data_IF_950159150012
#
_entry.id   IF_950159150012
#
_cell.length_a   1.000
_cell.length_b   1.000
_cell.length_c   1.000
_cell.angle_alpha   90.00
_cell.angle_beta   90.00
_cell.angle_gamma   90.00
#
_symmetry.space_group_name_H-M   'P 1'
#
loop_
_entity.id
_entity.type
_entity.pdbx_description
1 polymer ?
#
# COMPACT_ATOMS: atom_id res chain seq x y z
N UNK A 1 -12.39 13.52 2.41
CA UNK A 1 -11.67 13.57 0.69
C UNK A 1 -10.61 13.97 0.58
N UNK A 2 -9.04 13.78 -0.04
CA UNK A 2 -8.14 14.75 -0.08
C UNK A 2 -8.01 15.06 -1.53
N UNK A 3 -8.28 16.33 -2.00
CA UNK A 3 -7.61 16.75 -3.05
C UNK A 3 -6.29 17.77 -3.46
N UNK A 4 -5.61 17.15 -3.74
CA UNK A 4 -4.67 17.27 -4.65
C UNK A 4 -4.29 18.15 -5.75
N UNK A 5 -3.58 19.79 -5.52
CA UNK A 5 -4.12 20.57 -6.51
C UNK A 5 -2.48 20.50 -6.85
N UNK A 6 -2.33 20.18 -8.57
CA UNK A 6 -1.31 20.15 -9.04
C UNK A 6 -0.81 21.80 -9.94
N UNK A 7 -0.04 22.39 -8.97
CA UNK A 7 0.54 23.23 -9.60
C UNK A 7 1.78 23.11 -10.40
N UNK A 8 2.46 22.56 -11.29
CA UNK A 8 3.26 22.32 -12.34
C UNK A 8 4.19 23.43 -12.59
N UNK A 9 5.16 23.60 -11.46
CA UNK A 9 6.32 24.54 -11.51
C UNK A 9 7.58 23.72 -11.74
N UNK A 10 7.56 23.49 -13.16
CA UNK A 10 9.10 22.39 -14.13
C UNK A 10 10.41 23.71 -13.47
N UNK A 11 11.15 23.30 -13.03
CA UNK A 11 12.73 23.86 -12.60
C UNK A 11 13.25 23.69 -13.92
N UNK A 12 13.70 24.99 -14.79
CA UNK A 12 13.90 25.32 -15.62
C UNK A 12 15.92 24.84 -15.30
N UNK A 13 16.39 23.96 -15.95
CA UNK A 13 17.79 23.64 -15.91
C UNK A 13 18.47 23.30 -14.27
N UNK A 14 18.78 21.58 -14.58
CA UNK A 14 19.80 21.60 -13.24
C UNK A 14 19.68 20.78 -12.48
N UNK A 15 18.24 19.88 -12.13
CA UNK A 15 18.51 18.75 -11.43
C UNK A 15 18.44 17.27 -11.65
N UNK A 16 18.94 16.41 -11.66
CA UNK A 16 18.88 15.48 -12.09
C UNK A 16 17.87 14.01 -11.46
N UNK A 17 16.71 14.85 -10.69
CA UNK A 17 15.61 14.36 -10.03
C UNK A 17 14.62 14.87 -10.80
N UNK A 18 12.98 14.24 -10.91
CA UNK A 18 12.28 14.92 -11.43
C UNK A 18 11.30 14.83 -10.31
N UNK A 19 11.04 16.28 -9.79
CA UNK A 19 10.04 16.92 -8.54
C UNK A 19 8.25 17.49 -8.99
N UNK A 20 7.83 16.70 -8.46
CA UNK A 20 6.60 17.43 -8.57
C UNK A 20 6.22 18.31 -7.73
N UNK A 21 6.58 19.77 -7.42
CA UNK A 21 5.64 20.54 -6.41
C UNK A 21 4.09 20.49 -6.07
N UNK A 22 4.41 20.16 -5.04
CA UNK A 22 2.29 19.90 -4.88
C UNK A 22 2.11 21.44 -3.58
N UNK A 23 0.99 21.70 -3.82
CA UNK A 23 0.14 22.39 -3.18
C UNK A 23 -0.95 21.89 -2.03
N UNK A 24 -1.22 21.01 -0.98
CA UNK A 24 -1.80 20.34 -0.40
C UNK A 24 -3.33 21.02 0.33
N UNK A 25 -4.65 20.89 0.54
CA UNK A 25 -5.25 21.55 0.48
C UNK A 25 -6.41 19.98 1.50
N UNK A 26 -6.58 19.97 2.53
CA UNK A 26 -7.33 19.06 3.33
C UNK A 26 -8.33 19.52 3.50
N UNK A 27 -9.40 19.07 2.63
CA UNK A 27 -10.65 19.73 2.76
C UNK A 27 -11.50 19.44 4.40
N UNK A 28 -10.52 18.50 5.07
CA UNK A 28 -11.59 18.11 6.39
C UNK A 28 -10.14 17.55 7.60
N UNK A 29 -9.22 17.84 7.37
CA UNK A 29 -8.58 17.10 8.31
C UNK A 29 -8.31 18.25 9.72
N UNK A 30 -8.81 17.38 11.52
CA UNK A 30 -8.47 18.64 12.66
C UNK A 30 -7.14 19.21 12.98
N UNK A 31 -6.79 18.29 11.90
CA UNK A 31 -5.15 18.53 12.93
C UNK A 31 -4.38 19.85 11.19
N UNK A 32 -5.08 20.34 10.00
CA UNK A 32 -4.87 20.66 9.73
C UNK A 32 -5.91 22.11 9.61
N UNK A 33 -4.99 23.07 9.78
CA UNK A 33 -5.43 24.58 10.36
C UNK A 33 -5.90 24.59 8.85
N UNK A 34 -6.87 25.27 8.72
CA UNK A 34 -7.96 25.45 7.10
C UNK A 34 -7.12 26.30 6.25
N UNK A 35 -6.12 26.84 7.02
CA UNK A 35 -5.27 27.98 6.18
C UNK A 35 -3.33 27.41 5.66
N UNK A 36 -3.16 26.19 6.35
CA UNK A 36 -1.71 25.26 6.33
C UNK A 36 -1.79 25.13 4.60
N UNK A 37 -1.58 26.23 3.81
CA UNK A 37 -0.90 25.25 2.72
C UNK A 37 0.36 24.83 2.67
N UNK A 38 -0.06 23.27 2.48
CA UNK A 38 1.85 23.00 2.62
C UNK A 38 2.05 22.63 1.59
N UNK A 39 3.53 23.05 1.32
CA UNK A 39 4.39 22.98 -0.24
C UNK A 39 5.02 21.66 0.37
N UNK A 40 5.33 20.76 -0.71
CA UNK A 40 6.32 19.45 -0.38
C UNK A 40 6.41 18.83 -1.51
N UNK A 41 6.99 17.35 -1.36
CA UNK A 41 7.44 16.36 -2.76
C UNK A 41 6.65 15.40 -2.71
N UNK A 42 6.53 15.04 -3.97
CA UNK A 42 6.00 13.59 -3.95
C UNK A 42 7.73 13.13 -4.19
N UNK A 43 7.81 11.47 -2.92
CA UNK A 43 9.15 10.59 -3.74
C UNK A 43 8.28 9.62 -3.26
N UNK A 44 9.33 8.47 -4.19
CA UNK A 44 8.70 7.02 -4.14
C UNK A 44 9.58 6.36 -2.63
N UNK A 45 9.14 5.90 -1.65
CA UNK A 45 9.47 5.42 -0.77
C UNK A 45 9.52 4.36 -0.27
N UNK A 46 10.49 3.38 -0.54
CA UNK A 46 10.61 1.95 -0.48
C UNK A 46 11.68 1.67 1.18
N UNK A 47 10.29 1.14 2.03
CA UNK A 47 10.63 0.53 3.11
C UNK A 47 12.19 -0.35 3.44
N UNK A 48 13.31 0.07 4.39
CA UNK A 48 14.47 -1.05 4.22
C UNK A 48 13.78 -1.84 5.81
N UNK A 49 14.13 -3.26 5.19
CA UNK A 49 15.22 -3.98 4.07
C UNK A 49 14.11 -4.69 3.28
N UNK A 50 13.05 -3.69 2.29
CA UNK A 50 12.15 -3.87 2.06
C UNK A 50 12.19 -4.10 0.39
N UNK A 51 11.28 -4.38 -0.65
CA UNK A 51 11.50 -4.95 -1.87
C UNK A 51 10.90 -3.55 -2.53
N UNK A 52 10.93 -3.04 -3.64
CA UNK A 52 10.49 -1.91 -4.33
C UNK A 52 8.50 -2.28 -4.80
N UNK A 53 7.98 -3.79 -4.21
CA UNK A 53 6.25 -4.07 -4.19
C UNK A 53 6.12 -3.01 -2.96
N UNK A 54 6.71 -3.12 -2.15
CA UNK A 54 6.21 -2.66 -0.35
C UNK A 54 6.50 -0.90 -1.00
N UNK A 55 6.74 -0.19 -1.88
CA UNK A 55 6.89 0.94 -1.93
C UNK A 55 5.60 1.74 -1.90
N UNK A 56 6.05 3.14 -2.22
CA UNK A 56 4.56 3.94 -2.55
C UNK A 56 5.10 5.39 -2.62
N UNK A 57 4.18 6.05 -3.24
CA UNK A 57 4.68 7.33 -3.34
C UNK A 57 3.98 7.63 -2.02
N UNK A 58 4.82 9.02 -1.15
CA UNK A 58 5.03 9.56 -0.38
C UNK A 58 4.79 11.46 0.06
N UNK A 59 4.22 11.81 0.42
CA UNK A 59 4.14 12.99 -0.01
C UNK A 59 5.10 13.70 1.46
N UNK A 60 6.14 14.54 1.25
CA UNK A 60 7.46 14.84 2.06
C UNK A 60 6.48 16.82 2.51
N UNK A 61 6.38 17.16 3.42
CA UNK A 61 6.61 18.55 3.50
C UNK A 61 7.66 19.30 3.57
N UNK A 62 7.61 20.28 3.03
CA UNK A 62 8.74 21.09 3.36
C UNK A 62 8.73 22.40 3.56
N UNK A 63 9.36 23.33 4.21
CA UNK A 63 9.66 24.73 4.66
C UNK A 63 9.79 25.46 3.06
N UNK A 64 10.62 25.00 2.66
CA UNK A 64 11.67 25.90 0.99
C UNK A 64 11.29 24.59 -0.07
N UNK A 65 11.20 24.62 -1.13
CA UNK A 65 11.32 24.23 -2.48
C UNK A 65 12.34 23.57 -3.10
N UNK A 66 13.64 23.71 -2.07
CA UNK A 66 15.11 23.41 -2.33
C UNK A 66 15.46 21.91 -1.93
N UNK A 67 16.00 21.07 -2.56
CA UNK A 67 16.89 19.52 -1.83
C UNK A 67 17.18 19.56 -0.53
N UNK A 68 17.76 20.72 -0.21
CA UNK A 68 18.27 20.87 1.58
C UNK A 68 16.76 20.78 2.48
N UNK A 69 15.63 21.62 1.97
CA UNK A 69 14.64 21.41 2.31
C UNK A 69 13.70 20.42 2.85
N UNK A 70 14.20 19.53 0.99
CA UNK A 70 13.71 17.93 1.52
C UNK A 70 14.30 16.82 2.16
N UNK A 71 15.98 17.13 2.55
CA UNK A 71 16.23 16.38 3.66
C UNK A 71 15.69 17.01 5.03
N UNK A 72 15.68 17.71 5.00
CA UNK A 72 15.15 18.07 6.74
C UNK A 72 13.15 18.48 6.38
N UNK A 73 12.33 17.90 5.53
CA UNK A 73 11.06 17.66 5.43
C UNK A 73 10.74 16.59 6.16
N UNK A 74 9.16 16.57 6.74
CA UNK A 74 8.85 15.38 7.50
C UNK A 74 7.74 15.18 6.16
N UNK A 75 7.23 13.51 6.07
CA UNK A 75 5.92 12.92 5.83
C UNK A 75 4.84 13.45 6.22
N UNK A 76 4.10 14.08 5.24
CA UNK A 76 2.48 14.22 5.41
C UNK A 76 2.09 12.68 6.34
N UNK A 77 1.29 12.76 7.45
CA UNK A 77 1.04 11.89 8.12
C UNK A 77 -0.35 11.82 8.16
N UNK A 78 -1.05 10.28 8.15
CA UNK A 78 -2.86 10.38 7.94
C UNK A 78 -3.41 10.58 9.63
N UNK A 79 -4.58 10.43 10.24
CA UNK A 79 -5.57 10.73 11.18
C UNK A 79 -4.75 9.37 11.75
N UNK A 80 -4.39 8.26 11.39
CA UNK A 80 -3.77 7.35 12.14
C UNK A 80 -2.25 7.67 12.53
N UNK A 81 -1.69 8.50 12.66
CA UNK A 81 -0.48 9.16 12.77
C UNK A 81 0.64 8.22 11.92
N UNK A 82 0.05 7.59 10.62
CA UNK A 82 1.00 6.60 10.21
C UNK A 82 1.47 7.70 8.36
N UNK A 83 2.50 7.78 7.91
CA UNK A 83 2.47 7.99 7.07
C UNK A 83 1.70 8.04 6.15
N UNK A 84 1.35 9.20 5.30
CA UNK A 84 0.26 8.74 4.11
C UNK A 84 1.13 8.81 2.79
N UNK A 85 0.74 7.54 2.23
CA UNK A 85 1.03 6.62 1.53
C UNK A 85 -0.13 6.07 0.03
N UNK A 86 0.37 6.10 -1.00
CA UNK A 86 -0.20 5.62 -2.53
C UNK A 86 0.32 4.57 -2.80
N UNK A 87 0.43 3.57 -2.42
CA UNK A 87 1.25 2.17 -2.62
C UNK A 87 1.33 2.12 -4.35
N UNK A 88 2.56 1.10 -4.26
CA UNK A 88 2.85 0.58 -5.70
C UNK A 88 1.32 -0.10 -6.63
N UNK A 89 1.06 -1.03 -5.96
CA UNK A 89 -0.40 -1.68 -6.04
C UNK A 89 -1.67 -1.05 -6.48
N UNK A 90 -1.48 0.27 -5.78
CA UNK A 90 -2.62 1.21 -6.14
C UNK A 90 -2.12 2.22 -7.63
N UNK A 91 -1.38 2.62 -7.63
CA UNK A 91 -0.62 3.38 -8.56
C UNK A 91 -0.97 2.24 -9.79
N UNK A 92 -0.29 1.47 -9.72
CA UNK A 92 -0.59 0.60 -11.02
C UNK A 92 -2.08 0.35 -11.72
N UNK A 93 -2.98 0.40 -10.79
CA UNK A 93 -4.53 0.47 -11.15
C UNK A 93 -5.02 1.93 -11.37
N UNK A 94 -4.70 2.74 -10.73
CA UNK A 94 -6.01 4.05 -10.61
C UNK A 94 -5.51 5.24 -11.88
N UNK A 95 -4.85 4.93 -13.02
CA UNK A 95 -4.27 5.53 -14.24
C UNK A 95 -3.92 6.82 -13.87
N UNK A 96 -2.38 6.01 -12.87
CA UNK A 96 -1.18 6.82 -12.47
C UNK A 96 -0.10 6.43 -13.39
N UNK A 97 -0.34 6.59 -14.58
CA UNK A 97 0.40 6.14 -15.62
C UNK A 97 1.62 7.17 -15.39
N UNK A 98 1.50 8.87 -15.47
CA UNK A 98 2.74 9.55 -15.94
C UNK A 98 3.82 9.46 -14.29
N UNK A 99 3.12 9.19 -13.31
CA UNK A 99 3.85 8.98 -11.77
C UNK A 99 4.64 7.44 -12.57
N UNK A 100 3.60 6.50 -12.88
CA UNK A 100 4.24 4.80 -13.01
C UNK A 100 5.50 4.58 -13.78
N UNK A 101 5.63 5.76 -14.91
CA UNK A 101 6.47 6.07 -16.34
C UNK A 101 7.02 6.88 -15.52
N UNK A 102 7.11 8.03 -14.95
CA UNK A 102 8.61 8.27 -14.14
C UNK A 102 9.39 7.47 -12.98
N UNK A 103 8.60 6.35 -12.58
CA UNK A 103 9.49 5.50 -11.42
C UNK A 103 9.68 4.67 -12.63
N UNK A 104 9.19 3.96 -13.71
CA UNK A 104 10.05 3.13 -14.47
C UNK A 104 11.19 3.47 -15.35
N UNK A 105 11.38 4.44 -16.02
CA UNK A 105 12.18 5.91 -16.42
C UNK A 105 13.36 5.82 -15.12
N UNK A 106 13.61 6.06 -14.21
CA UNK A 106 14.41 6.57 -13.16
C UNK A 106 14.60 5.10 -12.61
N UNK A 107 14.51 3.95 -12.85
CA UNK A 107 14.52 2.81 -12.31
C UNK A 107 14.32 2.37 -10.86
N UNK A 108 13.42 3.14 -10.36
CA UNK A 108 12.85 2.90 -9.18
C UNK A 108 12.05 1.30 -8.88
N UNK A 109 11.24 1.64 -9.79
CA UNK A 109 10.51 -0.06 -10.02
C UNK A 109 10.76 -0.43 -11.38
N UNK A 110 10.67 -1.67 -11.44
CA UNK A 110 10.65 -2.67 -12.54
C UNK A 110 9.45 -3.23 -13.42
N UNK A 111 9.01 -3.45 -14.39
CA UNK A 111 8.12 -4.21 -15.23
C UNK A 111 7.61 -5.26 -14.47
N UNK A 112 8.86 -6.31 -13.71
CA UNK A 112 8.39 -7.65 -13.16
C UNK A 112 7.18 -6.88 -11.55
N UNK A 113 7.64 -6.27 -11.48
CA UNK A 113 6.63 -5.00 -9.83
C UNK A 113 5.81 -4.79 -10.29
N UNK A 114 5.75 -4.06 -11.28
CA UNK A 114 4.38 -3.83 -11.91
C UNK A 114 3.12 -4.87 -12.36
N UNK A 115 3.63 -5.73 -13.11
CA UNK A 115 3.22 -6.87 -13.91
C UNK A 115 2.48 -7.90 -12.29
N UNK A 116 3.24 -7.70 -11.31
CA UNK A 116 3.22 -8.48 -10.08
C UNK A 116 1.98 -7.72 -9.04
N UNK A 117 2.28 -6.75 -8.86
CA UNK A 117 1.21 -5.32 -8.91
C UNK A 117 -0.45 -5.48 -9.54
N UNK A 118 -0.34 -5.49 -10.37
CA UNK A 118 -1.56 -5.78 -11.75
C UNK A 118 -2.46 -7.26 -11.29
N UNK A 119 -1.22 -8.24 -11.42
CA UNK A 119 -1.81 -9.67 -11.01
C UNK A 119 -2.11 -10.08 -9.43
N UNK A 120 -2.05 -9.34 -8.33
CA UNK A 120 -2.93 -9.23 -7.10
C UNK A 120 -4.33 -8.65 -7.22
N UNK A 121 -4.63 -7.58 -8.25
CA UNK A 121 -6.13 -7.27 -7.83
C UNK A 121 -7.06 -7.73 -8.83
N UNK A 122 -6.92 -8.95 -9.66
CA UNK A 122 -8.06 -9.53 -10.68
C UNK A 122 -9.51 -8.93 -11.05
N UNK A 123 -8.91 -7.60 -11.63
CA UNK A 123 -10.08 -6.97 -11.92
C UNK A 123 -11.21 -5.94 -10.50
N UNK A 124 -10.70 -6.08 -9.71
CA UNK A 124 -11.45 -5.38 -8.42
C UNK A 124 -10.92 -4.39 -8.34
N UNK A 125 -11.74 -2.79 -7.88
CA UNK A 125 -11.35 -1.28 -7.56
C UNK A 125 -10.53 -1.83 -6.00
N UNK A 126 -8.99 -1.60 -6.34
CA UNK A 126 -8.17 -1.59 -4.90
C UNK A 126 -8.87 -0.03 -4.14
N UNK A 127 -9.14 -0.14 -3.30
CA UNK A 127 -9.18 1.01 -1.84
C UNK A 127 -7.65 1.09 -1.59
N UNK A 128 -7.08 2.29 -1.19
CA UNK A 128 -5.89 2.06 -0.78
C UNK A 128 -5.40 0.86 0.30
N UNK A 129 -5.55 0.32 -0.44
CA UNK A 129 -5.06 -1.42 0.97
C UNK A 129 -3.47 -0.99 1.45
N UNK A 130 -3.46 -1.54 2.41
CA UNK A 130 -2.18 -1.29 3.75
C UNK A 130 -1.71 -2.28 3.02
N UNK A 131 -0.04 -1.64 2.74
CA UNK A 131 0.65 -2.95 2.56
C UNK A 131 1.85 -2.99 3.76
N UNK A 132 1.69 -4.46 3.87
CA UNK A 132 2.19 -5.02 5.34
C UNK A 132 3.41 -5.76 5.00
N UNK A 133 4.45 -5.37 4.83
CA UNK A 133 5.73 -5.60 4.38
C UNK A 133 6.94 -6.09 5.67
N UNK A 134 6.66 -5.71 6.83
CA UNK A 134 7.75 -6.73 7.91
C UNK A 134 6.57 -6.79 9.11
N UNK A 135 6.85 -7.89 10.08
CA UNK A 135 6.48 -7.72 11.78
C UNK A 135 6.44 -6.36 11.89
N UNK A 136 5.80 -6.58 13.27
CA UNK A 136 5.77 -4.88 14.09
C UNK A 136 5.22 -3.53 13.04
N UNK A 137 5.14 -3.67 12.07
CA UNK A 137 4.59 -2.64 11.33
C UNK A 137 3.16 -2.32 11.36
N UNK A 138 2.79 -1.37 11.52
CA UNK A 138 1.65 -0.75 12.32
C UNK A 138 0.90 -0.17 11.05
N UNK A 139 -0.30 -0.73 11.14
CA UNK A 139 -1.39 -0.58 10.00
C UNK A 139 -3.11 -0.27 10.95
N UNK A 140 -3.32 0.65 9.90
CA UNK A 140 -5.13 0.54 10.41
C UNK A 140 -6.08 -0.23 10.05
N UNK A 141 -6.22 -0.47 11.22
CA UNK A 141 -7.78 -2.08 11.45
C UNK A 141 -8.85 -1.66 11.78
N UNK A 142 -9.48 -1.09 10.47
CA UNK A 142 -11.42 -1.64 11.06
C UNK A 142 -11.65 -2.59 11.15
N UNK A 143 -12.34 -2.31 12.70
CA UNK A 143 -12.65 -3.97 13.45
C UNK A 143 -14.54 -4.12 12.79
N UNK A 144 -14.48 -3.45 11.95
CA UNK A 144 -16.51 -3.72 11.31
C UNK A 144 -16.39 -4.38 10.11
N UNK A 145 -15.61 -4.58 9.64
CA UNK A 145 -15.28 -5.05 8.57
C UNK A 145 -14.41 -6.03 8.01
N UNK A 146 -14.35 -6.67 7.17
CA UNK A 146 -13.29 -7.61 6.50
C UNK A 146 -11.69 -6.60 6.11
N UNK A 147 -11.32 -6.58 6.67
CA UNK A 147 -10.14 -5.99 6.06
C UNK A 147 -9.29 -6.21 5.33
N UNK A 148 -8.62 -5.81 4.01
CA UNK A 148 -7.86 -6.63 3.02
C UNK A 148 -6.62 -6.30 3.26
N UNK A 149 -5.34 -6.70 3.54
CA UNK A 149 -4.18 -6.11 3.34
C UNK A 149 -3.34 -6.89 2.14
N UNK A 150 -2.05 -6.34 2.13
CA UNK A 150 -1.08 -6.79 0.91
C UNK A 150 0.02 -7.19 1.24
N UNK A 151 0.55 -8.26 0.76
CA UNK A 151 2.02 -9.10 1.70
C UNK A 151 2.81 -8.84 0.83
N UNK A 152 3.79 -8.62 0.69
CA UNK A 152 4.79 -8.72 -0.67
C UNK A 152 5.60 -9.72 -0.15
N UNK A 153 5.53 -11.03 -1.52
CA UNK A 153 6.43 -11.71 -1.43
C UNK A 153 7.71 -11.91 -2.73
N UNK A 154 8.50 -13.05 -2.53
CA UNK A 154 9.60 -12.87 -3.35
C UNK A 154 9.68 -12.22 -4.82
N UNK A 155 8.77 -12.13 -5.65
CA UNK A 155 7.73 -12.00 -6.96
C UNK A 155 6.47 -11.68 -7.62
N UNK A 156 5.65 -11.26 -6.09
CA UNK A 156 4.18 -11.61 -6.16
C UNK A 156 4.02 -10.63 -4.89
N UNK A 157 2.43 -10.30 -4.68
CA UNK A 157 1.99 -9.47 -3.90
C UNK A 157 0.84 -10.00 -3.38
N UNK A 158 0.49 -10.25 -2.44
CA UNK A 158 -0.72 -11.30 -1.85
C UNK A 158 -1.51 -10.34 -1.12
N UNK A 159 -2.86 -11.11 -1.29
CA UNK A 159 -4.04 -10.05 -0.89
C UNK A 159 -4.47 -11.34 0.01
N UNK A 160 -4.86 -10.29 1.62
CA UNK A 160 -4.79 -11.47 2.43
C UNK A 160 -5.97 -10.67 3.36
N UNK A 161 -7.11 -11.56 3.59
CA UNK A 161 -8.46 -10.96 4.13
C UNK A 161 -8.24 -11.21 5.73
N UNK A 162 -8.60 -9.90 6.31
CA UNK A 162 -8.51 -10.21 8.11
C UNK A 162 -9.85 -9.82 8.60
N UNK A 163 -10.51 -11.12 8.74
CA UNK A 163 -11.44 -10.80 9.68
C UNK A 163 -12.23 -10.30 10.93
N UNK A 164 -11.76 -9.17 11.45
CA UNK A 164 -12.59 -9.25 12.86
C UNK A 164 -13.99 -9.49 13.67
N UNK A 165 -13.91 -10.32 13.02
CA UNK A 165 -15.66 -11.34 13.42
C UNK A 165 -16.17 -10.79 14.23
N UNK A 166 -15.41 -10.32 15.22
CA UNK A 166 -16.32 -10.35 16.56
C UNK A 166 -16.91 -8.89 16.99
N UNK A 167 -16.47 -7.70 16.44
CA UNK A 167 -16.41 -6.16 16.65
C UNK A 167 -17.82 -5.93 15.71
N UNK A 168 -18.73 -5.30 16.32
CA UNK A 168 -19.90 -4.69 15.59
C UNK A 168 -19.13 -3.26 14.92
N UNK A 169 -18.69 -2.42 15.77
CA UNK A 169 -17.91 -1.49 15.27
C UNK A 169 -16.54 -0.94 16.57
N UNK A 170 -15.58 -0.28 15.83
CA UNK A 170 -14.50 -0.12 16.55
C UNK A 170 -13.40 0.13 15.34
N UNK A 171 -12.50 1.20 15.63
CA UNK A 171 -11.01 0.84 14.72
C UNK A 171 -10.17 0.74 15.51
N UNK A 172 -8.89 0.40 15.01
CA UNK A 172 -7.44 0.32 15.55
C UNK A 172 -6.05 0.28 15.12
N UNK A 173 -5.46 0.83 15.26
CA UNK A 173 -4.05 0.59 15.13
C UNK A 173 -3.51 -0.57 15.49
N UNK A 174 -3.37 -1.73 14.30
CA UNK A 174 -2.70 -2.74 14.63
C UNK A 174 -1.17 -3.56 14.13
N UNK A 175 -0.77 -4.20 14.53
CA UNK A 175 0.62 -4.86 13.97
C UNK A 175 0.18 -6.60 13.64
N UNK A 176 1.41 -6.91 13.50
CA UNK A 176 1.41 -8.59 12.83
C UNK A 176 3.00 -8.75 13.18
N UNK A 177 2.58 -9.79 14.21
CA UNK A 177 3.97 -11.21 15.22
C UNK A 177 3.61 -11.99 15.25
N UNK A 178 4.92 -13.04 15.12
CA UNK A 178 5.32 -14.25 15.46
C UNK A 178 4.14 -14.19 16.69
N UNK A 179 3.71 -15.40 16.70
CA UNK A 179 3.04 -16.00 18.45
C UNK A 179 3.98 -16.96 18.50
N UNK A 180 4.22 -16.67 20.41
CA UNK A 180 4.99 -17.61 20.78
C UNK A 180 4.57 -19.01 21.28
N UNK A 181 3.83 -19.32 19.99
CA UNK A 181 3.05 -21.00 20.60
C UNK A 181 4.46 -22.01 20.16
N UNK A 182 5.43 -22.48 20.78
CA UNK A 182 6.53 -23.64 20.36
C UNK A 182 5.83 -24.56 19.39
N UNK A 183 4.09 -24.69 19.45
CA UNK A 183 4.19 -25.94 18.37
C UNK A 183 3.55 -25.66 17.11
N UNK A 184 3.45 -23.94 16.91
CA UNK A 184 3.41 -23.27 15.64
C UNK A 184 3.91 -22.37 15.57
N UNK A 185 5.38 -22.21 15.43
CA UNK A 185 6.50 -20.85 15.44
C UNK A 185 6.14 -20.16 13.97
N UNK A 186 5.29 -20.57 13.18
CA UNK A 186 5.22 -20.57 11.65
C UNK A 186 3.79 -19.60 11.85
N UNK A 187 3.08 -19.03 12.97
CA UNK A 187 2.21 -18.37 13.15
C UNK A 187 2.22 -16.96 13.00
N UNK A 188 1.30 -15.83 12.42
CA UNK A 188 1.50 -14.86 13.00
C UNK A 188 -0.17 -14.45 13.58
N UNK A 189 -0.02 -13.06 14.43
CA UNK A 189 -0.81 -13.36 15.09
C UNK A 189 -1.06 -10.93 15.12
N UNK A 190 -2.45 -11.07 14.82
CA UNK A 190 -2.22 -9.48 15.02
C UNK A 190 -2.79 -9.10 16.52
N UNK A 191 -1.87 -8.31 16.56
CA UNK A 191 -1.54 -7.39 18.17
C UNK A 191 -2.38 -6.02 17.47
N UNK A 192 -3.41 -5.55 19.20
CA UNK A 192 -3.42 -4.19 19.30
C UNK A 192 -2.80 -3.54 19.59
N UNK A 193 -2.40 -2.21 18.64
CA UNK A 193 -1.41 -1.46 19.55
C UNK A 193 -1.86 -0.52 19.99
N UNK A 194 -3.12 0.54 19.53
CA UNK A 194 -3.71 1.35 20.18
C UNK A 194 -5.14 0.92 19.16
N UNK A 195 -6.51 1.46 20.88
CA UNK A 195 -7.82 1.82 20.02
C UNK A 195 -8.43 2.97 19.67
N UNK A 196 -8.16 3.29 18.23
CA UNK A 196 -9.00 4.77 17.84
C UNK A 196 -10.62 5.16 18.31
N UNK A 197 -10.94 4.24 18.29
CA UNK A 197 -12.64 4.20 18.81
C UNK A 197 -12.97 3.30 19.67
N UNK A 198 -13.86 3.64 20.48
CA UNK A 198 -14.78 2.60 21.04
C UNK A 198 -14.92 1.29 20.47
N UNK A 199 -14.50 0.18 20.80
CA UNK A 199 -15.15 -0.60 20.56
C UNK A 199 -16.24 -1.64 21.12
N UNK A 200 -17.12 -2.24 20.24
CA UNK A 200 -18.42 -3.10 20.87
C UNK A 200 -18.61 -4.78 19.88
N UNK A 201 -18.07 -5.42 20.67
CA UNK A 201 -18.34 -6.88 20.42
C UNK A 201 -20.32 -6.83 20.12
N UNK A 202 -20.40 -8.07 18.92
CA UNK A 202 -21.78 -8.43 18.76
C UNK A 202 -21.93 -9.28 19.82
N UNK A 203 -23.45 -9.18 20.43
CA UNK A 203 -23.79 -9.83 21.57
C UNK A 203 -23.39 -11.00 21.66
N UNK A 204 -23.36 -11.85 20.85
CA UNK A 204 -22.71 -13.71 21.06
C UNK A 204 -21.64 -13.68 21.06
N UNK A 205 -20.44 -12.50 21.17
CA UNK A 205 -19.21 -12.36 21.82
C UNK A 205 -18.83 -11.75 22.99
N UNK A 206 -19.94 -11.08 23.57
CA UNK A 206 -19.98 -10.72 25.15
C UNK A 206 -19.10 -11.18 25.95
N UNK A 207 -18.74 -12.39 25.82
CA UNK A 207 -17.91 -12.87 26.77
C UNK A 207 -16.30 -13.14 26.71
N UNK A 208 -16.57 -12.25 25.46
CA UNK A 208 -15.04 -12.18 24.84
C UNK A 208 -14.26 -11.02 25.96
N UNK A 209 -12.88 -10.99 26.13
CA UNK A 209 -12.55 -9.82 27.02
C UNK A 209 -12.66 -8.86 26.34
N UNK A 210 -12.45 -7.46 26.50
CA UNK A 210 -12.74 -6.44 25.91
C UNK A 210 -11.46 -6.43 25.31
N UNK A 211 -11.05 -5.86 24.29
CA UNK A 211 -10.26 -5.36 23.57
C UNK A 211 -9.52 -4.00 24.42
N UNK A 212 -8.20 -4.33 24.50
CA UNK A 212 -6.85 -3.42 24.93
C UNK A 212 -5.81 -2.93 24.36
N UNK A 213 -5.46 -2.26 24.18
CA UNK A 213 -4.15 -2.21 23.80
C UNK A 213 -2.49 -2.95 24.22
N UNK A 214 -1.91 -3.82 23.28
CA UNK A 214 -1.30 -4.89 23.65
C UNK A 214 -2.02 -5.96 23.51
N UNK A 215 -3.53 -6.19 23.52
CA UNK A 215 -4.32 -7.73 22.81
C UNK A 215 -3.71 -8.44 21.83
N UNK A 216 -4.07 -9.55 21.54
CA UNK A 216 -3.96 -9.97 20.41
C UNK A 216 -5.76 -9.85 20.10
N UNK A 217 -5.59 -9.64 18.88
CA UNK A 217 -7.22 -9.96 18.05
C UNK A 217 -7.73 -11.03 18.02
N UNK A 218 -8.82 -11.03 18.83
CA UNK A 218 -9.11 -12.65 18.93
C UNK A 218 -10.29 -12.95 17.53
N UNK A 219 -10.46 -14.17 17.23
CA UNK A 219 -10.54 -14.77 16.21
C UNK A 219 -11.97 -15.87 15.97
N UNK A 220 -13.11 -15.36 15.76
CA UNK A 220 -14.01 -15.91 15.87
C UNK A 220 -14.52 -17.10 14.78
N UNK A 221 -13.87 -18.34 14.84
CA UNK A 221 -13.91 -18.88 13.34
C UNK A 221 -15.45 -18.99 13.54
N UNK A 222 -16.06 -18.76 12.15
CA UNK A 222 -17.46 -19.08 11.61
C UNK A 222 -18.29 -20.16 12.12
N UNK A 223 -17.60 -20.99 12.16
CA UNK A 223 -17.69 -22.05 12.20
C UNK A 223 -18.13 -23.03 13.53
N UNK A 224 -17.46 -22.20 14.59
CA UNK A 224 -17.15 -22.80 15.97
C UNK A 224 -17.95 -21.46 16.79
N UNK A 225 -19.05 -20.78 16.31
CA UNK A 225 -20.01 -20.16 16.62
C UNK A 225 -21.18 -20.30 17.70
N UNK A 226 -22.00 -21.71 17.53
CA UNK A 226 -23.17 -22.10 18.41
C UNK A 226 -22.95 -23.09 19.67
N UNK A 227 -21.86 -22.55 20.36
CA UNK A 227 -21.47 -22.89 21.63
C UNK A 227 -21.10 -22.50 22.75
N UNK A 228 -21.80 -22.35 23.81
CA UNK A 228 -21.55 -21.50 25.41
C UNK A 228 -20.12 -22.24 26.07
N UNK A 229 -19.09 -21.93 26.00
CA UNK A 229 -18.07 -22.22 26.16
C UNK A 229 -17.23 -22.42 25.50
N UNK A 230 -17.50 -22.39 24.36
CA UNK A 230 -15.66 -22.58 23.32
C UNK A 230 -14.70 -21.69 23.59
N UNK A 231 -13.74 -22.50 23.27
CA UNK A 231 -12.32 -21.87 23.52
C UNK A 231 -12.23 -20.44 22.40
N UNK A 232 -11.56 -18.85 22.94
CA UNK A 232 -11.39 -18.25 22.42
C UNK A 232 -10.22 -18.47 21.85
N UNK A 233 -10.30 -18.62 20.75
CA UNK A 233 -9.20 -18.69 19.49
C UNK A 233 -8.52 -17.57 19.00
N UNK A 234 -7.12 -16.95 19.04
CA UNK A 234 -7.02 -15.67 18.81
C UNK A 234 -6.47 -15.95 17.07
N UNK A 235 -6.45 -14.78 16.67
CA UNK A 235 -6.31 -14.40 15.09
C UNK A 235 -5.02 -14.72 14.61
N UNK A 236 -5.13 -16.41 13.63
CA UNK A 236 -3.50 -16.64 13.72
C UNK A 236 -3.34 -17.18 12.18
N UNK A 237 -2.49 -17.07 11.48
CA UNK A 237 -2.23 -17.12 10.23
C UNK A 237 -1.40 -18.19 9.90
N UNK A 238 -1.78 -19.68 9.82
CA UNK A 238 -0.55 -20.82 9.48
C UNK A 238 -0.20 -20.66 8.26
N UNK A 239 0.85 -20.33 7.95
CA UNK A 239 1.44 -20.59 6.45
C UNK A 239 1.89 -21.90 5.63
N UNK A 240 1.90 -22.89 6.40
CA UNK A 240 1.93 -24.50 6.19
C UNK A 240 0.89 -25.02 5.75
N UNK A 241 -0.48 -24.01 5.70
CA UNK A 241 -1.74 -24.72 5.75
C UNK A 241 -1.82 -24.23 4.43
N UNK A 242 -1.40 -22.99 3.91
CA UNK A 242 -1.74 -22.62 2.51
C UNK A 242 -0.77 -22.87 1.08
N UNK A 243 -1.15 -22.18 -0.07
CA UNK A 243 -0.53 -22.07 -1.35
C UNK A 243 1.03 -22.03 -1.11
N UNK A 244 1.99 -22.61 -1.79
CA UNK A 244 3.35 -22.30 -1.40
C UNK A 244 3.78 -21.02 -1.90
N UNK A 245 2.89 -20.28 -2.60
CA UNK A 245 3.59 -18.79 -2.88
C UNK A 245 2.74 -17.73 -1.27
N UNK A 246 2.04 -18.53 -0.84
CA UNK A 246 1.48 -17.39 0.50
C UNK A 246 2.58 -18.15 1.68
N UNK A 247 3.43 -19.29 1.90
CA UNK A 247 4.55 -19.58 2.80
C UNK A 247 5.65 -18.85 1.92
N UNK A 248 6.04 -18.28 0.93
CA UNK A 248 6.90 -17.46 0.79
C UNK A 248 7.00 -16.12 0.78
N UNK A 249 5.61 -15.73 1.14
CA UNK A 249 5.55 -14.34 1.56
C UNK A 249 5.42 -13.80 2.94
N UNK A 250 5.05 -15.00 3.76
CA UNK A 250 4.61 -15.18 5.30
C UNK A 250 6.42 -15.52 5.59
N UNK A 251 7.01 -16.17 5.06
CA UNK A 251 8.25 -16.73 5.59
C UNK A 251 9.09 -15.34 5.00
N UNK A 252 9.42 -14.62 4.21
CA UNK A 252 9.81 -13.47 4.06
C UNK A 252 9.20 -12.09 5.23
N UNK A 253 8.14 -12.49 5.65
CA UNK A 253 7.50 -11.03 6.42
C UNK A 253 8.43 -11.35 7.96
N UNK A 254 8.57 -12.89 8.22
CA UNK A 254 9.18 -13.24 9.57
C UNK A 254 10.42 -13.17 9.51
N UNK A 255 11.14 -13.69 8.87
CA UNK A 255 12.74 -13.87 8.63
C UNK A 255 12.97 -12.63 7.69
N UNK A 256 12.76 -11.48 6.97
CA UNK A 256 13.54 -10.94 6.22
C UNK A 256 13.27 -11.52 4.56
N UNK A 257 13.85 -10.65 3.64
CA UNK A 257 14.35 -10.81 2.73
C UNK A 257 15.22 -12.18 2.57
N UNK A 258 14.81 -13.08 2.18
CA UNK A 258 16.10 -14.58 2.55
C UNK A 258 17.29 -13.82 1.91
N UNK A 259 18.48 -13.91 2.14
CA UNK A 259 19.59 -13.49 1.08
C UNK A 259 19.71 -14.77 0.50
N UNK A 260 19.37 -14.52 -0.82
CA UNK A 260 19.16 -15.23 -1.88
C UNK A 260 20.31 -15.76 -2.25
N UNK A 261 20.62 -17.37 -1.63
CA UNK A 261 21.44 -17.70 -2.55
C UNK A 261 21.66 -17.42 -4.27
N UNK A 262 23.00 -17.12 -4.32
CA UNK A 262 23.54 -16.32 -5.74
C UNK A 262 22.87 -17.38 -6.54
N UNK A 263 21.94 -17.18 -7.41
CA UNK A 263 21.63 -17.22 -8.40
C UNK A 263 22.20 -18.69 -8.85
N UNK A 264 22.01 -19.84 -9.32
CA UNK A 264 22.89 -21.07 -9.90
C UNK A 264 23.07 -20.19 -11.19
N UNK A 265 23.84 -20.37 -12.23
CA UNK A 265 24.21 -19.29 -13.43
C UNK A 265 22.99 -19.72 -14.19
N UNK A 266 22.24 -18.95 -14.73
CA UNK A 266 20.89 -19.13 -15.19
C UNK A 266 21.26 -20.02 -16.32
N UNK A 267 21.03 -21.44 -16.34
CA UNK A 267 20.49 -22.16 -17.72
C UNK A 267 19.16 -21.24 -18.18
N UNK A 268 19.73 -20.78 -20.02
CA UNK A 268 19.43 -20.01 -20.28
C UNK A 268 17.59 -20.24 -20.74
N UNK A 269 16.83 -21.50 -20.15
CA UNK A 269 15.70 -21.08 -20.27
C UNK A 269 14.31 -21.24 -19.32
N UNK A 270 14.36 -20.47 -18.26
CA UNK A 270 13.30 -20.12 -17.87
C UNK A 270 12.81 -19.30 -18.20
N UNK A 271 12.41 -19.28 -18.91
CA UNK A 271 10.16 -18.56 -19.46
C UNK A 271 10.84 -17.00 -19.40
N UNK A 272 11.02 -16.18 -20.02
CA UNK A 272 9.82 -14.59 -19.95
C UNK A 272 9.03 -15.11 -19.71
N UNK A 273 7.65 -13.96 -20.09
CA UNK A 273 6.45 -14.27 -19.99
C UNK A 273 6.44 -14.85 -21.70
N UNK A 274 4.85 -14.85 -21.71
CA UNK A 274 4.60 -15.56 -23.38
C UNK A 274 4.44 -14.60 -24.12
N UNK A 275 4.95 -14.38 -25.17
CA UNK A 275 5.16 -13.65 -26.10
C UNK A 275 3.42 -12.91 -26.06
N UNK A 276 2.66 -13.92 -25.19
CA UNK A 276 1.39 -13.31 -25.93
C UNK A 276 1.28 -12.27 -24.32
N UNK A 277 1.35 -12.76 -23.45
CA UNK A 277 0.72 -12.02 -22.12
C UNK A 277 2.33 -10.61 -22.34
N UNK A 278 3.50 -10.57 -22.65
CA UNK A 278 4.30 -9.26 -23.19
C UNK A 278 3.06 -8.63 -24.05
N UNK A 279 2.61 -9.13 -24.87
CA UNK A 279 2.04 -8.39 -26.18
C UNK A 279 1.02 -7.75 -25.68
N UNK A 280 0.16 -8.37 -24.31
CA UNK A 280 -0.76 -7.97 -23.88
C UNK A 280 -0.53 -6.33 -22.66
N UNK A 281 0.35 -6.46 -21.83
CA UNK A 281 1.27 -5.97 -21.44
C UNK A 281 1.40 -4.41 -22.00
N UNK A 282 2.48 -4.69 -23.33
CA UNK A 282 3.09 -3.87 -23.89
C UNK A 282 1.47 -2.57 -24.68
N UNK A 283 0.92 -3.57 -25.42
CA UNK A 283 -0.26 -3.10 -26.06
C UNK A 283 -1.13 -2.47 -25.13
N UNK A 284 -1.72 -2.67 -23.86
CA UNK A 284 -2.32 -2.22 -22.74
C UNK A 284 -1.35 -0.84 -22.90
N UNK A 285 -0.18 -0.82 -22.33
CA UNK A 285 0.58 -0.07 -22.17
C UNK A 285 0.90 1.62 -23.23
N UNK A 286 0.41 0.84 -24.31
CA UNK A 286 0.96 1.52 -25.52
C UNK A 286 -0.80 2.27 -25.75
N UNK A 287 -1.72 1.62 -25.53
CA UNK A 287 -3.28 1.84 -25.97
C UNK A 287 -3.79 2.97 -24.58
N UNK A 288 -3.47 2.89 -23.36
CA UNK A 288 -3.56 4.30 -22.69
C UNK A 288 -2.52 5.12 -22.42
N UNK A 289 -1.83 4.78 -23.46
CA UNK A 289 -1.49 6.38 -23.83
C UNK A 289 -1.91 7.36 -24.49
N UNK A 290 -2.23 8.64 -24.37
CA UNK A 290 -2.31 9.28 -25.44
C UNK A 290 -1.54 9.51 -26.44
N UNK A 291 -1.99 9.75 -27.41
CA UNK A 291 -0.99 9.47 -28.76
C UNK A 291 0.14 10.94 -28.67
N UNK A 292 1.16 10.37 -29.31
CA UNK A 292 2.24 11.68 -29.08
C UNK A 292 1.60 13.30 -29.88
N UNK A 293 0.46 13.18 -30.12
CA UNK A 293 0.00 14.26 -30.63
C UNK A 293 -1.16 15.01 -30.02
N UNK A 294 -1.96 14.24 -28.69
CA UNK A 294 -2.30 14.34 -27.85
C UNK A 294 -1.70 14.64 -26.90
N UNK A 295 -0.49 14.37 -26.67
CA UNK A 295 0.47 14.65 -25.21
C UNK A 295 1.47 16.57 -25.46
N UNK A 296 1.44 16.57 -26.79
CA UNK A 296 1.67 18.07 -27.72
C UNK A 296 0.00 18.85 -27.83
N UNK A 297 -0.84 18.41 -27.51
CA UNK A 297 -1.86 19.27 -27.30
C UNK A 297 -1.70 19.75 -25.97
N UNK A 298 -1.61 19.16 -25.06
CA UNK A 298 -1.81 19.39 -23.55
C UNK A 298 -0.46 20.60 -23.21
N UNK A 299 0.48 20.48 -23.82
CA UNK A 299 1.57 21.32 -23.39
C UNK A 299 0.86 22.88 -24.18
N UNK A 300 0.72 22.42 -25.48
CA UNK A 300 0.05 24.03 -26.16
C UNK A 300 -1.40 24.36 -25.28
N UNK A 301 -1.14 25.34 -24.34
CA UNK A 301 -2.62 25.58 -23.86
C UNK A 301 -3.76 26.29 -24.33
N UNK A 302 -4.24 25.55 -25.15
CA UNK A 302 -5.48 26.08 -25.79
C UNK A 302 -6.99 25.97 -24.90
N UNK A 303 -6.91 26.35 -23.38
CA UNK A 303 -8.31 26.84 -22.65
C UNK A 303 -9.02 27.84 -23.39
N UNK A 304 -9.90 27.64 -23.78
CA UNK A 304 -10.84 29.18 -23.78
C UNK A 304 -10.55 29.88 -22.28
N UNK A 305 -10.95 31.29 -22.34
CA UNK A 305 -11.28 32.19 -21.35
C UNK A 305 -11.66 31.11 -20.00
N UNK A 306 -12.96 30.64 -20.28
CA UNK A 306 -13.90 30.01 -19.48
C UNK A 306 -13.18 27.88 -18.66
N UNK A 307 -11.92 28.23 -18.78
CA UNK A 307 -11.12 26.81 -18.85
C UNK A 307 -11.75 25.08 -19.75
N UNK A 308 -12.60 25.40 -20.33
CA UNK A 308 -12.84 24.08 -21.39
C UNK A 308 -12.22 23.65 -22.37
N UNK A 309 -11.99 22.70 -22.86
CA UNK A 309 -11.49 22.13 -23.73
C UNK A 309 -12.18 22.37 -24.81
N UNK A 310 -11.82 22.91 -26.01
CA UNK A 310 -12.63 23.27 -27.69
C UNK A 310 -12.28 22.04 -28.25
N UNK A 311 -13.95 21.01 -28.08
CA UNK A 311 -13.79 20.32 -28.96
C UNK A 311 -13.75 20.39 -30.49
N UNK A 312 -12.62 20.00 -31.05
CA UNK A 312 -12.42 19.92 -32.62
C UNK A 312 -13.42 18.15 -33.16
#
# INVERSE_FOLDING_TARGET
MVYLDVHGHYPTHGMQVPFFYLTFRAADSPYTRRDMHMRGFLHYHVPVPSRPLSGGLRFRCTHTPSLAGFAEGFDLLTLSGLPWTIPLASLVRRNGIPVLQSLLRDNLVSFPEVTACHAAFHNKPAPALPVVHAVGQPWPLDLSAPTVLLVPGPNSLLRCEVYPAVARYGSALATLEPTHNPRHPHELAIRVLELRSNVAFLPEFGHLPPLTPGSLLPHAHQRSQSRPGAEVKTWRWNYDSHSSRMAGALYALIHGPSPVPSSPKADSTDKYPTHGQRYVLERWFYDALPSREEFESYEDGNLNDNGNLRRG
#
